data_IF_256797546482
#
_entry.id   IF_256797546482
#
_cell.length_a   1.000
_cell.length_b   1.000
_cell.length_c   1.000
_cell.angle_alpha   90.00
_cell.angle_beta   90.00
_cell.angle_gamma   90.00
#
_symmetry.space_group_name_H-M   'P 1'
#
loop_
_entity.id
_entity.type
_entity.pdbx_description
1 polymer ?
#
# COMPACT_ATOMS: atom_id res chain seq x y z
N UNK A 1 -6.47 7.54 -9.92
CA UNK A 1 -6.31 6.37 -9.13
C UNK A 1 -7.81 5.14 -9.16
N UNK A 2 -7.38 3.93 -9.38
CA UNK A 2 -9.07 2.96 -9.78
C UNK A 2 -9.97 2.92 -8.53
N UNK A 3 -11.06 3.29 -9.03
CA UNK A 3 -12.21 3.56 -7.74
C UNK A 3 -12.18 1.88 -7.73
N UNK A 4 -12.10 1.15 -8.71
CA UNK A 4 -12.16 -0.01 -8.10
C UNK A 4 -11.60 -1.15 -7.69
N UNK A 5 -10.54 -0.48 -6.74
CA UNK A 5 -9.77 -1.24 -5.93
C UNK A 5 -10.19 -0.45 -4.68
N UNK A 6 -10.59 0.01 -4.42
CA UNK A 6 -11.50 1.44 -3.43
C UNK A 6 -12.73 0.48 -2.50
N UNK A 7 -13.27 0.51 -3.96
CA UNK A 7 -14.70 -0.49 -4.06
C UNK A 7 -14.97 -1.58 -3.51
N UNK A 8 -13.96 -2.39 -3.81
CA UNK A 8 -12.95 -3.77 -3.66
C UNK A 8 -12.78 -3.94 -1.93
N UNK A 9 -12.21 -2.78 -1.59
CA UNK A 9 -11.76 -3.01 -0.14
C UNK A 9 -13.11 -2.67 1.00
N UNK A 10 -13.84 -1.66 0.51
CA UNK A 10 -14.82 -0.87 1.06
C UNK A 10 -15.83 -2.13 1.33
N UNK A 11 -16.11 -2.96 0.35
CA UNK A 11 -17.03 -3.83 0.45
C UNK A 11 -16.40 -5.00 0.91
N UNK A 12 -14.97 -5.13 1.27
CA UNK A 12 -14.33 -6.50 1.84
C UNK A 12 -14.24 -6.09 3.15
N UNK A 13 -13.77 -4.72 3.87
CA UNK A 13 -13.41 -4.56 5.12
C UNK A 13 -14.56 -4.01 5.65
N UNK A 14 -15.03 -3.02 5.27
CA UNK A 14 -15.93 -1.43 5.23
C UNK A 14 -15.21 -0.56 6.37
N UNK A 15 -15.86 -0.75 7.81
CA UNK A 15 -15.13 0.32 8.63
C UNK A 15 -14.27 -0.34 9.61
N UNK A 16 -13.98 -1.77 9.12
CA UNK A 16 -12.96 -2.65 10.14
C UNK A 16 -11.51 -2.19 9.61
N UNK A 17 -10.82 -1.21 9.93
CA UNK A 17 -9.28 -0.70 9.76
C UNK A 17 -8.91 -1.51 10.14
N UNK A 18 -8.54 -2.00 10.81
CA UNK A 18 -8.17 -2.94 12.25
C UNK A 18 -7.62 -4.12 10.95
N UNK A 19 -8.84 -4.99 10.48
CA UNK A 19 -8.41 -5.69 9.36
C UNK A 19 -8.04 -5.71 8.11
N UNK A 20 -7.98 -4.67 7.38
CA UNK A 20 -7.50 -4.44 6.19
C UNK A 20 -6.03 -3.72 6.82
N UNK A 21 -5.46 -3.37 8.12
CA UNK A 21 -3.90 -3.29 8.57
C UNK A 21 -3.84 -4.46 8.43
N UNK A 22 -4.49 -5.58 8.98
CA UNK A 22 -3.65 -6.86 9.58
C UNK A 22 -3.59 -7.83 8.14
N UNK A 23 -4.72 -7.34 6.88
CA UNK A 23 -4.38 -8.08 5.41
C UNK A 23 -2.98 -7.33 4.70
N UNK A 24 -3.02 -6.01 5.00
CA UNK A 24 -1.32 -5.56 4.47
C UNK A 24 -0.29 -6.10 4.75
N UNK A 25 -0.06 -6.75 5.95
CA UNK A 25 0.74 -7.05 6.79
C UNK A 25 1.16 -8.73 5.99
N UNK A 26 0.01 -9.31 6.11
CA UNK A 26 0.30 -10.84 5.73
C UNK A 26 0.76 -10.49 4.26
N UNK A 27 0.02 -9.50 3.11
CA UNK A 27 0.38 -9.13 1.48
C UNK A 27 2.17 -8.75 2.02
N UNK A 28 2.44 -7.42 2.94
CA UNK A 28 3.98 -7.76 3.21
C UNK A 28 4.73 -9.18 3.22
N UNK A 29 4.39 -9.76 3.96
CA UNK A 29 4.52 -11.00 4.54
C UNK A 29 4.80 -12.01 3.02
N UNK A 30 4.05 -12.31 1.95
CA UNK A 30 3.67 -12.63 1.04
C UNK A 30 4.87 -12.25 -0.17
N UNK A 31 4.96 -11.04 -0.26
CA UNK A 31 5.73 -10.20 -0.46
C UNK A 31 7.18 -10.85 -0.31
N UNK A 32 7.72 -11.30 0.90
CA UNK A 32 9.12 -11.27 0.99
C UNK A 32 9.36 -12.97 1.10
N UNK A 33 8.73 -13.80 0.98
CA UNK A 33 8.17 -15.17 0.77
C UNK A 33 8.63 -15.43 -0.90
N UNK A 34 7.87 -14.48 -2.14
CA UNK A 34 7.97 -14.19 -2.79
C UNK A 34 9.56 -14.21 -3.69
N UNK A 35 10.25 -12.97 -3.18
CA UNK A 35 11.71 -12.62 -3.26
C UNK A 35 12.46 -13.97 -2.47
N UNK A 36 12.15 -14.02 -1.34
CA UNK A 36 12.91 -15.48 -1.02
C UNK A 36 12.87 -17.29 -2.13
N UNK A 37 11.68 -16.91 -2.65
CA UNK A 37 11.44 -17.99 -3.92
C UNK A 37 12.26 -17.36 -5.07
N UNK A 38 12.41 -16.53 -5.57
CA UNK A 38 12.50 -15.76 -6.89
C UNK A 38 11.47 -15.78 -8.09
N UNK A 39 10.17 -15.65 -7.44
CA UNK A 39 8.84 -15.40 -7.67
C UNK A 39 8.58 -14.02 -8.11
N UNK A 40 9.13 -13.80 -9.09
CA UNK A 40 8.91 -12.12 -9.23
C UNK A 40 7.54 -11.53 -9.57
N UNK A 41 6.68 -12.19 -10.38
CA UNK A 41 5.57 -11.96 -10.45
C UNK A 41 4.62 -11.87 -9.45
N UNK A 42 4.86 -13.29 -8.80
CA UNK A 42 4.16 -13.13 -7.29
C UNK A 42 4.54 -12.26 -6.61
N UNK A 43 6.11 -11.74 -6.20
CA UNK A 43 5.95 -10.08 -5.62
C UNK A 43 5.40 -8.89 -6.47
N UNK A 44 5.28 -8.98 -7.43
CA UNK A 44 4.81 -7.94 -8.62
C UNK A 44 3.53 -7.70 -8.12
N UNK A 45 2.47 -8.65 -8.08
CA UNK A 45 1.18 -9.05 -7.65
C UNK A 45 0.86 -8.56 -6.05
N UNK A 46 1.58 -8.98 -5.25
CA UNK A 46 1.43 -8.73 -3.65
C UNK A 46 1.85 -6.97 -3.70
N UNK A 47 2.52 -6.38 -4.00
CA UNK A 47 3.43 -4.80 -4.24
C UNK A 47 2.00 -3.97 -4.81
N UNK A 48 1.40 -4.52 -6.04
CA UNK A 48 0.36 -4.22 -6.04
C UNK A 48 -0.66 -4.16 -5.17
N UNK A 49 -1.10 -5.16 -5.00
CA UNK A 49 -2.54 -5.42 -4.01
C UNK A 49 -1.96 -4.45 -2.31
N UNK A 50 -0.67 -4.87 -1.91
CA UNK A 50 -0.32 -4.00 -0.81
C UNK A 50 -0.49 -1.89 -1.13
N UNK A 51 0.15 -1.94 -2.33
CA UNK A 51 -0.32 -0.79 -2.74
C UNK A 51 -1.72 0.24 -3.00
N UNK A 52 -2.58 -0.59 -3.41
CA UNK A 52 -3.85 -0.41 -3.38
C UNK A 52 -4.15 -0.59 -2.11
N UNK A 53 -4.55 -1.26 -1.12
CA UNK A 53 -4.57 -1.26 0.29
C UNK A 53 -4.02 -0.15 0.87
N UNK A 54 -3.03 0.19 0.67
CA UNK A 54 -2.42 1.39 1.12
C UNK A 54 -3.50 2.74 0.95
N UNK A 55 -3.69 2.53 -0.31
CA UNK A 55 -4.82 3.88 -1.09
C UNK A 55 -6.18 4.17 -0.48
N UNK A 56 -6.90 2.28 -0.43
CA UNK A 56 -7.81 2.57 0.69
C UNK A 56 -8.03 2.82 2.10
N UNK A 57 -6.66 2.33 2.68
CA UNK A 57 -6.85 2.84 4.17
C UNK A 57 -6.33 4.71 4.28
N UNK A 58 -5.84 5.36 3.05
CA UNK A 58 -5.24 6.56 3.25
C UNK A 58 -7.07 7.54 2.69
N UNK A 59 -8.00 6.39 2.40
CA UNK A 59 -8.85 7.31 2.13
C UNK A 59 -10.21 7.29 3.63
N UNK A 60 -9.76 5.84 4.11
CA UNK A 60 -10.51 5.93 5.55
C UNK A 60 -10.17 6.75 6.35
N UNK A 61 -8.65 7.39 6.85
CA UNK A 61 -7.93 8.09 7.27
C UNK A 61 -8.34 9.45 6.92
N UNK A 62 -8.44 9.49 5.70
CA UNK A 62 -9.39 11.05 5.07
C UNK A 62 -8.06 11.75 4.67
N UNK A 63 -6.99 11.23 4.34
CA UNK A 63 -5.68 12.15 4.19
C UNK A 63 -5.07 11.70 2.36
N UNK A 64 -4.57 12.86 1.71
CA UNK A 64 -3.68 12.58 0.28
C UNK A 64 -2.02 12.02 0.62
N UNK A 65 -2.54 10.90 0.68
CA UNK A 65 -1.25 9.74 0.54
C UNK A 65 0.09 10.42 -0.66
N UNK A 66 0.02 10.31 -1.82
CA UNK A 66 0.47 10.81 -2.83
C UNK A 66 1.23 12.18 -2.37
N UNK A 67 0.68 13.05 -1.91
CA UNK A 67 0.73 14.64 -1.63
C UNK A 67 1.49 14.59 -0.49
N UNK A 68 1.90 13.93 0.23
CA UNK A 68 2.65 13.33 2.01
C UNK A 68 3.13 12.46 1.34
N UNK A 69 3.38 12.05 0.38
CA UNK A 69 4.78 10.98 -0.12
C UNK A 69 5.70 12.16 -0.55
N UNK A 70 4.98 12.90 -1.88
CA UNK A 70 5.85 13.90 -2.08
C UNK A 70 6.40 14.91 -1.98
N UNK A 71 5.74 15.39 0.02
CA UNK A 71 6.40 16.49 0.37
C UNK A 71 7.65 15.81 1.62
N UNK A 72 7.40 14.43 2.11
CA UNK A 72 8.43 13.64 2.62
C UNK A 72 9.54 13.58 1.68
N UNK A 73 9.36 12.81 0.50
CA UNK A 73 10.50 12.67 0.07
C UNK A 73 11.37 13.50 -0.79
N UNK A 74 10.71 14.72 -0.99
CA UNK A 74 10.95 15.80 -1.76
C UNK A 74 12.32 16.51 -0.70
N UNK A 75 11.52 16.34 0.88
CA UNK A 75 12.49 16.94 1.91
C UNK A 75 13.94 16.11 2.12
N UNK A 76 13.68 14.84 2.02
CA UNK A 76 14.69 13.60 1.85
C UNK A 76 15.77 13.48 1.39
N UNK A 77 15.20 14.06 0.07
CA UNK A 77 16.12 14.09 -1.49
C UNK A 77 17.00 15.35 -1.52
N UNK A 78 16.21 16.56 -0.83
CA UNK A 78 17.52 17.73 -0.04
C UNK A 78 18.57 17.27 0.24
N UNK A 79 18.44 16.56 1.40
CA UNK A 79 19.45 15.84 2.45
C UNK A 79 20.44 15.46 1.73
N UNK A 80 20.33 14.65 0.66
CA UNK A 80 21.21 13.84 0.49
C UNK A 80 22.19 14.45 -0.83
N UNK A 81 21.42 15.68 -1.47
CA UNK A 81 22.73 16.14 -2.17
C UNK A 81 22.97 17.60 -1.50
N UNK A 82 23.25 17.47 0.28
CA UNK A 82 24.47 18.29 1.09
C UNK A 82 25.76 17.16 1.40
#
# INVERSE_FOLDING_TARGET
>A
MSNVAIEYYEKRFGDDVTKAFVHLVREIGEIALAIERNNIELAKMEITESAALLQFMAKKYDFDLQSNIDAVYTKKLQTLRK
#
